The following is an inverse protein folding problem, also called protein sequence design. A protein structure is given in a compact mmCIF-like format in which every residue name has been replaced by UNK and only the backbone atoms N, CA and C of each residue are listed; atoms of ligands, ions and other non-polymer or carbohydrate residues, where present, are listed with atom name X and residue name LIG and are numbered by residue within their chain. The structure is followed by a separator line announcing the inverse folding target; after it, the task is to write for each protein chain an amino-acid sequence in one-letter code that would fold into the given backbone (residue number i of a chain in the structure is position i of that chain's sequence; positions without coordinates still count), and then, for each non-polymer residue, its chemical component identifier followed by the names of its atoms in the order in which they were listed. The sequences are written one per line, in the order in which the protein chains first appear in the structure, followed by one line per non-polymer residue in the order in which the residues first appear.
data_IF_084979883491
#
_entry.id   IF_084979883491
#
_cell.length_a   1.000
_cell.length_b   1.000
_cell.length_c   1.000
_cell.angle_alpha   90.00
_cell.angle_beta   90.00
_cell.angle_gamma   90.00
#
_symmetry.space_group_name_H-M   'P 1'
#
loop_
_entity.id
_entity.type
_entity.pdbx_description
1 polymer ?
#
# COMPACT_ATOMS: atom_id res chain seq x y z
N UNK A 1 31.16 -19.27 -2.99
CA UNK A 1 29.64 -18.84 -4.03
C UNK A 1 30.03 -17.57 -3.81
N UNK A 2 30.28 -16.45 -5.16
CA UNK A 2 30.51 -15.27 -5.04
C UNK A 2 28.81 -14.54 -5.62
N UNK A 3 28.39 -14.68 -4.24
CA UNK A 3 26.90 -13.55 -4.60
C UNK A 3 26.98 -12.47 -5.79
N UNK A 4 27.90 -11.85 -5.76
CA UNK A 4 28.37 -10.69 -6.41
C UNK A 4 27.53 -11.00 -8.38
N UNK A 5 28.05 -12.43 -8.02
CA UNK A 5 27.40 -12.69 -9.64
C UNK A 5 26.28 -13.72 -9.59
N UNK A 6 25.62 -13.63 -8.89
CA UNK A 6 24.01 -14.23 -8.71
C UNK A 6 22.85 -13.36 -9.52
N UNK A 7 23.65 -11.84 -9.35
CA UNK A 7 22.50 -10.89 -10.38
C UNK A 7 22.23 -10.91 -11.91
N UNK A 8 20.57 -10.84 -11.93
CA UNK A 8 20.53 -11.05 -13.42
C UNK A 8 19.94 -9.56 -13.97
N UNK A 9 20.46 -9.32 -14.90
CA UNK A 9 19.77 -8.19 -15.56
C UNK A 9 18.64 -8.53 -16.45
N UNK A 10 18.17 -7.48 -16.08
CA UNK A 10 16.61 -7.74 -16.45
C UNK A 10 15.90 -6.17 -16.62
N UNK A 11 16.42 -5.95 -17.84
CA UNK A 11 16.50 -4.41 -18.60
C UNK A 11 14.59 -3.92 -18.73
N UNK A 12 14.10 -4.78 -19.28
CA UNK A 12 12.40 -4.15 -19.82
C UNK A 12 11.97 -4.21 -18.26
N UNK A 13 12.16 -5.85 -17.12
CA UNK A 13 10.86 -5.65 -16.17
C UNK A 13 11.62 -4.19 -15.61
N UNK A 14 12.26 -4.29 -15.10
CA UNK A 14 12.61 -2.54 -14.04
C UNK A 14 12.55 -1.68 -14.93
N UNK A 15 12.14 -0.61 -16.20
CA UNK A 15 11.86 -0.26 -16.69
C UNK A 15 10.21 0.15 -16.92
N UNK A 16 9.33 -1.19 -16.39
CA UNK A 16 8.12 -1.35 -16.79
C UNK A 16 7.87 -0.92 -15.12
N UNK A 17 8.92 -1.49 -14.28
CA UNK A 17 8.50 -0.98 -12.77
C UNK A 17 8.37 0.45 -12.78
N UNK A 18 9.67 1.35 -12.91
CA UNK A 18 10.00 2.51 -13.09
C UNK A 18 8.34 3.27 -14.18
N UNK A 19 8.06 2.86 -15.06
CA UNK A 19 7.30 3.08 -15.75
C UNK A 19 6.05 3.50 -14.60
N UNK A 20 5.16 2.27 -14.24
CA UNK A 20 4.11 1.99 -13.44
C UNK A 20 4.48 3.03 -12.25
N UNK A 21 5.58 2.96 -11.38
CA UNK A 21 5.41 4.10 -10.20
C UNK A 21 5.40 5.07 -10.56
N UNK A 22 5.78 5.81 -11.60
CA UNK A 22 5.67 7.01 -12.39
C UNK A 22 4.60 7.07 -12.34
N UNK A 23 3.65 6.70 -13.04
CA UNK A 23 2.22 6.90 -13.16
C UNK A 23 1.39 6.49 -12.14
N UNK A 24 1.54 6.12 -11.15
CA UNK A 24 1.17 6.16 -9.93
C UNK A 24 1.72 7.34 -9.01
N UNK A 25 3.23 7.87 -8.74
CA UNK A 25 3.13 8.66 -8.17
C UNK A 25 2.43 10.47 -8.62
N UNK A 26 2.36 10.31 -9.88
CA UNK A 26 1.89 11.33 -10.39
C UNK A 26 0.66 12.04 -10.13
N UNK A 27 -0.60 10.71 -10.37
CA UNK A 27 -1.76 11.53 -9.49
C UNK A 27 -1.59 11.51 -8.69
N UNK A 28 -1.02 10.77 -7.46
CA UNK A 28 -0.79 11.29 -5.83
C UNK A 28 -0.27 12.11 -5.76
N UNK A 29 0.30 12.92 -6.38
CA UNK A 29 0.66 14.11 -5.87
C UNK A 29 -1.06 15.36 -5.94
N UNK A 30 -1.20 15.05 -7.38
CA UNK A 30 -2.38 15.80 -7.50
C UNK A 30 -3.42 15.40 -6.38
N UNK A 31 -3.90 14.48 -6.05
CA UNK A 31 -4.89 14.12 -5.13
C UNK A 31 -4.38 14.37 -3.81
N UNK A 32 -3.26 14.58 -3.26
CA UNK A 32 -2.67 15.31 -2.08
C UNK A 32 -3.06 16.34 -1.75
N UNK A 33 -2.81 17.07 -2.74
CA UNK A 33 -3.32 18.61 -2.69
C UNK A 33 -4.59 18.86 -2.26
N UNK A 34 -5.23 18.20 -3.82
CA UNK A 34 -6.95 18.18 -3.03
C UNK A 34 -7.57 17.73 -1.58
N UNK A 35 -7.05 16.73 -1.30
CA UNK A 35 -7.47 16.12 -0.20
C UNK A 35 -6.89 16.94 0.96
N UNK A 36 -5.56 17.49 1.35
CA UNK A 36 -5.51 18.34 2.25
C UNK A 36 -5.99 20.18 1.99
N UNK A 37 -6.96 20.06 0.81
CA UNK A 37 -8.14 21.73 0.90
C UNK A 37 -9.38 21.09 1.95
N UNK A 38 -9.33 19.62 1.45
CA UNK A 38 -11.08 19.34 1.94
C UNK A 38 -10.67 18.19 3.56
N UNK A 39 -9.27 18.39 4.04
CA UNK A 39 -9.18 17.50 5.20
C UNK A 39 -9.65 17.81 6.44
N UNK A 40 -10.98 18.51 6.56
CA UNK A 40 -11.84 19.08 7.77
C UNK A 40 -12.66 17.60 8.32
N UNK A 41 -12.84 16.50 7.76
CA UNK A 41 -12.99 15.17 7.74
C UNK A 41 -11.86 14.15 8.25
N UNK A 42 -12.11 13.44 9.27
CA UNK A 42 -11.08 12.60 9.93
C UNK A 42 -10.75 11.25 8.23
N UNK A 43 -10.86 11.29 7.60
CA UNK A 43 -10.90 10.16 6.49
C UNK A 43 -9.94 10.77 5.63
N UNK A 44 -10.11 12.23 5.23
CA UNK A 44 -8.90 12.89 4.76
C UNK A 44 -7.93 12.78 5.19
N UNK A 45 -7.65 13.09 6.62
CA UNK A 45 -6.03 13.61 7.22
C UNK A 45 -5.92 11.97 6.89
N UNK A 46 -6.56 10.60 7.18
CA UNK A 46 -5.93 9.58 7.01
C UNK A 46 -5.45 8.98 5.67
N UNK A 47 -6.27 9.48 4.82
CA UNK A 47 -6.07 8.99 3.28
C UNK A 47 -4.67 10.26 2.80
N UNK A 48 -4.79 11.08 3.55
CA UNK A 48 -3.20 12.11 3.35
C UNK A 48 -2.16 11.77 3.67
N UNK A 49 -2.06 10.91 4.73
CA UNK A 49 -1.27 10.42 5.49
C UNK A 49 -0.40 9.28 4.92
N UNK A 50 -2.10 7.72 4.24
CA UNK A 50 -1.71 7.39 3.73
C UNK A 50 -0.88 7.17 2.23
N UNK A 51 -1.42 8.43 1.53
CA UNK A 51 -0.68 9.30 0.39
C UNK A 51 0.61 9.99 0.24
N UNK A 52 1.16 9.80 1.52
CA UNK A 52 2.92 9.90 1.83
C UNK A 52 3.28 8.48 1.57
N UNK A 53 2.50 7.69 2.75
CA UNK A 53 3.46 6.15 2.73
C UNK A 53 3.41 5.81 1.34
N UNK A 54 2.29 5.79 0.60
CA UNK A 54 2.47 4.80 -1.04
C UNK A 54 3.14 5.61 -1.49
N UNK A 55 3.34 7.05 -2.14
CA UNK A 55 4.37 7.90 -2.47
C UNK A 55 5.80 7.13 -2.04
N UNK A 56 6.04 7.27 -0.88
CA UNK A 56 7.07 6.76 -0.62
C UNK A 56 7.94 5.43 -0.88
N UNK A 57 6.41 4.43 -0.71
CA UNK A 57 6.75 3.10 -1.52
C UNK A 57 7.15 2.72 -2.77
N UNK A 58 6.15 3.79 -3.45
CA UNK A 58 6.52 3.73 -5.20
C UNK A 58 7.89 4.31 -5.18
N UNK A 59 8.25 5.24 -4.76
CA UNK A 59 9.39 6.00 -4.61
C UNK A 59 10.81 4.32 -4.68
N UNK A 60 10.28 3.99 -3.57
CA UNK A 60 11.58 2.85 -3.27
C UNK A 60 11.50 1.63 -4.20
N UNK A 61 10.49 1.82 -4.68
CA UNK A 61 9.97 0.66 -5.79
C UNK A 61 10.69 1.71 -7.49
N UNK A 62 10.86 2.21 -7.54
CA UNK A 62 11.67 3.01 -8.53
C UNK A 62 13.20 2.60 -8.62
N UNK A 63 13.58 3.00 -7.28
CA UNK A 63 15.12 2.30 -6.88
C UNK A 63 14.87 1.55 -7.29
N UNK A 64 14.42 0.35 -6.38
CA UNK A 64 14.24 -0.99 -7.01
C UNK A 64 14.33 -1.51 -8.65
N UNK A 65 13.83 -0.37 -9.66
CA UNK A 65 13.02 -0.88 -10.70
C UNK A 65 15.11 -0.75 -11.56
N UNK A 66 15.27 0.24 -11.12
CA UNK A 66 16.97 0.69 -11.57
C UNK A 66 17.80 -0.58 -10.81
N UNK A 67 18.09 -0.69 -10.06
CA UNK A 67 18.82 -2.34 -9.60
C UNK A 67 18.25 -3.65 -10.45
N UNK A 68 16.57 -4.12 -10.38
CA UNK A 68 16.66 -4.40 -11.76
C UNK A 68 17.69 -4.50 -13.17
N UNK A 69 17.46 -3.33 -13.51
CA UNK A 69 17.69 -2.95 -14.71
C UNK A 69 19.57 -3.31 -14.77
N UNK A 70 19.99 -2.72 -13.85
CA UNK A 70 21.79 -3.68 -13.70
C UNK A 70 21.78 -4.76 -13.31
N UNK A 71 20.97 -5.68 -12.61
CA UNK A 71 21.08 -6.81 -11.98
C UNK A 71 21.82 -6.69 -10.67
N UNK A 72 21.56 -5.57 -10.21
CA UNK A 72 21.79 -5.76 -8.44
C UNK A 72 21.74 -6.57 -7.21
N UNK A 73 22.64 -6.66 -6.86
CA UNK A 73 22.55 -7.79 -5.51
C UNK A 73 22.83 -6.74 -4.54
N UNK A 74 22.13 -7.18 -3.14
CA UNK A 74 22.62 -6.32 -1.48
C UNK A 74 24.25 -6.04 -1.58
N UNK A 75 25.15 -7.31 -1.81
CA UNK A 75 26.47 -6.73 -1.89
C UNK A 75 27.04 -5.89 -3.03
N UNK A 76 26.50 -5.07 -3.83
CA UNK A 76 26.90 -4.50 -4.58
C UNK A 76 26.61 -3.05 -3.84
N UNK A 77 25.48 -2.35 -2.84
CA UNK A 77 25.25 -1.22 -2.75
C UNK A 77 24.10 -1.75 -1.83
N UNK A 78 24.90 -1.86 -0.65
CA UNK A 78 24.09 -2.67 0.91
C UNK A 78 23.10 -1.58 1.27
N UNK A 79 23.49 0.10 1.41
CA UNK A 79 22.82 1.63 1.38
C UNK A 79 21.67 1.52 0.80
N UNK A 80 22.43 1.04 -0.19
CA UNK A 80 20.64 1.45 -1.51
C UNK A 80 19.43 0.79 -1.05
N UNK A 81 20.22 -0.33 -0.95
CA UNK A 81 19.19 -1.95 -0.60
C UNK A 81 18.63 -1.43 0.48
N UNK A 82 19.23 -1.10 1.91
CA UNK A 82 18.19 -1.20 3.10
C UNK A 82 17.58 -0.04 3.04
N UNK A 83 17.80 1.23 1.94
CA UNK A 83 16.90 2.13 1.76
C UNK A 83 15.78 1.98 1.03
N UNK A 84 15.56 1.12 0.11
CA UNK A 84 14.46 0.03 -0.16
C UNK A 84 13.89 -0.39 0.41
N UNK A 85 13.95 -0.89 1.37
CA UNK A 85 13.65 -2.04 2.07
C UNK A 85 13.35 -1.14 3.49
N UNK A 86 13.29 -0.30 3.61
CA UNK A 86 12.82 0.97 4.30
C UNK A 86 11.35 1.16 4.19
N UNK A 87 11.62 2.05 2.89
CA UNK A 87 10.39 2.51 1.83
C UNK A 87 9.71 1.04 1.44
N UNK A 88 10.40 0.42 1.20
CA UNK A 88 9.14 -0.55 0.35
C UNK A 88 8.28 -1.31 1.81
N UNK A 89 9.12 -2.27 2.86
CA UNK A 89 8.87 -2.89 3.57
C UNK A 89 8.12 -2.31 4.56
N UNK A 90 8.86 -1.03 5.32
CA UNK A 90 7.89 0.00 6.06
C UNK A 90 6.57 0.49 5.88
N UNK A 91 7.03 0.89 4.51
CA UNK A 91 5.65 1.70 4.08
C UNK A 91 4.31 0.83 3.62
N UNK A 92 4.81 -0.51 3.43
CA UNK A 92 3.90 -1.19 3.31
C UNK A 92 3.22 -2.00 4.87
N UNK A 93 3.68 -2.00 5.87
CA UNK A 93 3.39 -2.16 7.12
C UNK A 93 2.26 -1.01 7.22
N UNK A 94 2.88 0.32 7.33
CA UNK A 94 2.26 1.38 7.18
C UNK A 94 0.84 1.76 6.78
N UNK A 95 0.86 0.84 5.47
CA UNK A 95 -0.24 1.66 4.37
C UNK A 95 -1.35 0.24 4.69
N UNK A 96 -0.91 -0.85 5.71
CA UNK A 96 -1.84 -2.11 5.55
C UNK A 96 -2.07 -1.13 6.87
N UNK A 97 -1.73 -1.01 7.73
CA UNK A 97 -2.29 -0.62 9.40
C UNK A 97 -3.15 0.91 9.08
N UNK A 98 -2.56 1.84 8.11
CA UNK A 98 -3.54 3.00 7.88
C UNK A 98 -5.06 2.50 7.00
N UNK A 99 -4.80 1.50 5.92
CA UNK A 99 -6.10 0.95 5.53
C UNK A 99 -7.00 0.44 6.47
N UNK A 100 -6.68 -0.56 7.82
CA UNK A 100 -7.39 -1.00 9.14
C UNK A 100 -8.23 0.38 9.11
N UNK A 101 -7.40 1.14 9.78
CA UNK A 101 -7.73 2.49 10.25
C UNK A 101 -9.07 3.27 9.63
N UNK A 102 -8.72 3.33 8.83
CA UNK A 102 -9.84 4.12 7.27
C UNK A 102 -11.21 3.26 7.71
N UNK A 103 -10.67 1.78 7.73
CA UNK A 103 -11.93 0.56 7.49
C UNK A 103 -12.69 0.88 9.04
N UNK A 104 -12.12 1.52 9.76
CA UNK A 104 -12.77 1.00 11.19
C UNK A 104 -13.73 2.71 11.69
N UNK A 105 -12.52 3.89 11.10
CA UNK A 105 -13.13 5.30 10.90
C UNK A 105 -14.64 4.86 9.99
N UNK A 106 -14.74 4.30 8.72
CA UNK A 106 -15.99 4.10 8.47
C UNK A 106 -16.84 3.10 9.06
N UNK A 107 -16.48 2.04 9.57
CA UNK A 107 -17.31 1.08 10.81
C UNK A 107 -18.26 2.34 11.88
N UNK A 108 -17.40 3.01 12.44
CA UNK A 108 -18.12 3.62 13.37
C UNK A 108 -18.58 4.55 12.98
N UNK A 109 -18.02 5.43 12.22
CA UNK A 109 -19.34 6.26 11.04
C UNK A 109 -20.63 5.90 10.78
N UNK A 110 -20.87 4.83 10.27
CA UNK A 110 -22.36 3.67 9.82
C UNK A 110 -22.90 3.45 10.88
N UNK A 111 -22.39 3.00 12.13
CA UNK A 111 -22.88 2.35 13.37
C UNK A 111 -23.14 3.34 13.90
N UNK A 112 -22.48 4.63 13.79
CA UNK A 112 -23.20 5.57 15.09
C UNK A 112 -22.17 5.18 16.27
N UNK A 113 -21.55 4.93 16.47
CA UNK A 113 -20.60 4.53 17.83
C UNK A 113 -19.91 5.40 18.34
N UNK A 114 -20.63 6.20 19.31
CA UNK A 114 -20.54 7.36 19.65
C UNK A 114 -19.10 7.79 20.87
N UNK A 115 -19.14 6.10 21.35
CA UNK A 115 -17.60 6.57 22.21
C UNK A 115 -16.22 6.73 20.98
N UNK A 116 -16.03 5.57 20.35
CA UNK A 116 -14.98 5.80 19.66
C UNK A 116 -15.34 6.72 18.32
N UNK A 117 -16.59 7.55 17.87
CA UNK A 117 -16.68 8.70 16.68
C UNK A 117 -15.44 9.83 17.66
N UNK A 118 -16.10 9.94 18.71
CA UNK A 118 -15.07 10.81 19.75
C UNK A 118 -12.98 11.33 19.28
N UNK A 119 -12.85 9.86 19.36
CA UNK A 119 -11.39 9.49 18.19
C UNK A 119 -11.21 10.38 17.02
N UNK A 120 -12.07 10.18 16.49
CA UNK A 120 -12.00 10.50 15.17
C UNK A 120 -12.39 12.48 14.64
N UNK A 121 -12.50 12.83 15.64
CA UNK A 121 -12.82 14.32 16.02
C UNK A 121 -11.72 15.24 15.68
N UNK A 122 -12.21 16.47 15.21
CA UNK A 122 -10.77 17.69 14.74
C UNK A 122 -9.45 17.53 14.69
N UNK A 123 -8.95 17.12 15.51
CA UNK A 123 -7.31 16.87 14.77
C UNK A 123 -6.74 15.68 15.37
N UNK A 124 -7.43 15.17 16.06
CA UNK A 124 -6.97 13.79 16.39
C UNK A 124 -6.69 12.71 15.46
N UNK A 125 -7.07 12.51 14.66
CA UNK A 125 -7.03 11.67 13.46
C UNK A 125 -5.47 11.81 13.37
N UNK A 126 -4.69 13.20 13.08
CA UNK A 126 -3.29 13.04 12.75
C UNK A 126 -2.38 12.59 14.36
N UNK A 127 -2.80 12.64 15.30
CA UNK A 127 -2.07 11.77 16.33
C UNK A 127 -2.12 10.30 16.24
N UNK A 128 -3.50 10.13 15.64
CA UNK A 128 -3.95 8.45 15.50
C UNK A 128 -2.98 7.70 14.17
N UNK A 129 -2.38 8.95 13.39
CA UNK A 129 -1.20 8.48 12.42
C UNK A 129 0.02 7.77 12.76
N UNK A 130 0.43 8.36 14.02
CA UNK A 130 1.49 7.73 14.93
C UNK A 130 1.10 6.27 15.02
N UNK A 131 0.05 5.59 15.03
CA UNK A 131 -0.50 4.60 14.99
C UNK A 131 0.26 3.46 14.14
N UNK A 132 -0.24 3.62 12.42
CA UNK A 132 0.50 3.28 11.65
C UNK A 132 1.93 3.08 11.56
N UNK A 133 2.62 4.26 11.76
CA UNK A 133 3.91 4.41 11.83
C UNK A 133 4.63 3.94 13.08
N UNK A 134 4.12 3.72 14.43
CA UNK A 134 4.69 2.81 15.11
C UNK A 134 4.50 1.31 14.67
N UNK A 135 3.63 0.64 14.19
CA UNK A 135 3.52 -0.98 14.08
C UNK A 135 4.45 -0.78 12.43
N UNK A 136 4.58 0.18 11.84
CA UNK A 136 5.65 -0.04 11.07
C UNK A 136 7.06 -0.16 11.12
N UNK A 137 7.66 0.48 12.25
CA UNK A 137 8.64 0.40 13.15
C UNK A 137 9.25 -0.86 13.40
N UNK A 138 7.92 -1.23 14.13
CA UNK A 138 7.75 -2.74 14.65
C UNK A 138 7.99 -3.27 13.96
N UNK A 139 7.32 -3.41 13.00
CA UNK A 139 7.46 -4.29 11.89
C UNK A 139 9.11 -4.53 10.88
N UNK A 140 9.54 -3.42 10.25
CA UNK A 140 10.83 -3.24 10.45
C UNK A 140 11.73 -3.82 11.61
N UNK A 141 11.65 -3.67 12.76
CA UNK A 141 12.64 -3.96 13.67
C UNK A 141 12.40 -5.27 14.01
N UNK A 142 11.19 -6.10 13.71
CA UNK A 142 11.18 -7.35 14.86
C UNK A 142 10.42 -8.56 13.44
N UNK A 143 10.97 -8.34 12.14
CA UNK A 143 10.48 -9.09 10.82
C UNK A 143 11.99 -8.76 9.91
N UNK A 144 12.60 -9.65 9.38
CA UNK A 144 13.56 -9.64 8.63
C UNK A 144 13.07 -8.47 7.17
N UNK A 145 14.49 -7.67 7.06
CA UNK A 145 14.22 -6.94 5.82
C UNK A 145 13.92 -7.23 5.00
N UNK A 146 13.06 -7.11 3.98
CA UNK A 146 12.61 -7.69 2.61
C UNK A 146 14.00 -6.84 1.60
N UNK A 147 14.54 -7.71 0.38
CA UNK A 147 15.20 -7.34 -0.40
C UNK A 147 15.01 -7.46 -1.36
N UNK A 148 15.19 -6.50 -2.36
CA UNK A 148 14.94 -6.72 -4.00
C UNK A 148 15.71 -8.06 -4.12
N UNK A 149 15.50 -9.13 -4.87
CA UNK A 149 16.37 -9.88 -5.60
C UNK A 149 16.34 -9.93 -7.01
N UNK A 150 16.68 -9.53 -7.69
CA UNK A 150 17.03 -9.49 -8.99
C UNK A 150 16.85 -10.87 -10.09
N UNK A 151 17.48 -12.08 -9.23
CA UNK A 151 17.80 -13.24 -10.05
C UNK A 151 16.02 -13.46 -10.11
N UNK A 152 15.58 -13.67 -9.18
CA UNK A 152 14.03 -14.00 -8.88
C UNK A 152 12.58 -12.47 -9.08
N UNK A 153 13.22 -11.42 -8.84
CA UNK A 153 12.35 -10.37 -9.67
C UNK A 153 11.35 -9.91 -8.68
N UNK A 154 11.70 -10.52 -7.64
CA UNK A 154 10.64 -9.62 -6.61
C UNK A 154 11.44 -9.90 -4.80
N UNK A 155 10.58 -8.97 -4.24
CA UNK A 155 11.15 -9.06 -2.36
C UNK A 155 11.15 -10.23 -1.69
N UNK A 156 12.13 -10.57 -1.31
CA UNK A 156 12.44 -11.49 -0.51
C UNK A 156 12.66 -10.92 0.98
N UNK A 157 12.35 -11.63 2.34
CA UNK A 157 12.45 -12.22 3.54
C UNK A 157 13.92 -13.08 3.61
N UNK A 158 13.82 -13.87 2.67
CA UNK A 158 15.20 -14.53 2.61
C UNK A 158 16.25 -14.04 1.58
N UNK A 159 17.16 -13.83 2.01
CA UNK A 159 18.50 -13.06 1.21
C UNK A 159 19.11 -14.36 0.40
N UNK A 160 18.36 -15.30 0.40
CA UNK A 160 18.76 -16.48 -0.47
C UNK A 160 20.46 -16.74 -0.40
N UNK A 161 20.91 -16.75 0.46
CA UNK A 161 22.19 -16.94 0.74
C UNK A 161 22.83 -18.01 0.92
N UNK A 162 21.90 -18.88 1.57
CA UNK A 162 22.13 -20.02 2.39
C UNK A 162 21.28 -21.09 2.44
N UNK A 163 21.25 -22.42 2.31
CA UNK A 163 19.73 -23.11 2.36
C UNK A 163 19.87 -23.78 4.39
N UNK A 164 21.07 -23.00 4.78
CA UNK A 164 21.19 -23.34 6.26
C UNK A 164 19.89 -22.71 7.21
N UNK A 165 19.49 -21.27 6.85
CA UNK A 165 18.87 -21.10 7.73
C UNK A 165 17.36 -20.78 7.04
N UNK A 166 16.11 -20.99 7.44
CA UNK A 166 14.79 -20.36 7.12
C UNK A 166 14.40 -19.42 7.43
N UNK A 167 14.32 -18.46 6.24
CA UNK A 167 14.12 -16.90 7.32
C UNK A 167 12.48 -16.71 6.67
N UNK A 168 11.34 -17.15 7.90
CA UNK A 168 10.28 -17.13 8.04
C UNK A 168 10.08 -16.23 9.13
N UNK A 169 9.21 -14.89 9.06
CA UNK A 169 8.55 -13.91 9.53
C UNK A 169 7.30 -14.06 10.04
N UNK A 170 6.96 -14.74 11.58
CA UNK A 170 5.68 -14.95 11.74
C UNK A 170 4.95 -13.21 11.59
N UNK A 171 5.78 -11.87 12.07
CA UNK A 171 5.47 -10.51 11.83
C UNK A 171 4.50 -10.66 10.33
N UNK A 172 5.68 -10.97 9.84
CA UNK A 172 4.84 -10.81 8.22
C UNK A 172 3.91 -11.61 7.81
N UNK A 173 3.74 -13.05 8.08
CA UNK A 173 2.89 -13.79 7.77
C UNK A 173 1.13 -13.30 8.43
N UNK A 174 1.60 -12.75 9.64
CA UNK A 174 0.12 -12.49 10.54
C UNK A 174 -0.02 -11.01 9.77
N UNK A 175 0.67 -10.26 9.80
CA UNK A 175 0.08 -9.05 8.48
C UNK A 175 -0.57 -8.94 7.49
N UNK A 176 -0.06 -10.46 6.64
CA UNK A 176 -0.63 -10.67 5.13
C UNK A 176 -2.00 -11.15 5.57
N UNK A 177 -1.73 -12.35 6.72
CA UNK A 177 -3.19 -12.99 6.65
C UNK A 177 -4.19 -11.98 7.33
N UNK A 178 -3.91 -11.44 8.69
CA UNK A 178 -4.61 -11.23 9.75
C UNK A 178 -5.26 -9.73 8.82
N UNK A 179 -4.26 -8.74 9.09
CA UNK A 179 -4.66 -7.52 7.99
C UNK A 179 -5.54 -7.39 6.86
N UNK A 180 -6.10 -8.30 5.47
CA UNK A 180 -6.77 -8.26 4.47
C UNK A 180 -8.07 -9.02 5.49
N UNK A 181 -7.86 -10.42 6.39
CA UNK A 181 -9.00 -10.70 6.66
C UNK A 181 -9.84 -10.05 7.46
N UNK A 182 -9.26 -9.23 8.53
CA UNK A 182 -10.00 -8.52 9.19
C UNK A 182 -10.46 -7.46 8.46
N UNK A 183 -10.05 -6.50 7.75
CA UNK A 183 -10.85 -5.68 6.61
C UNK A 183 -11.84 -6.33 5.90
N UNK A 184 -11.77 -6.99 5.38
CA UNK A 184 -12.70 -7.54 4.23
C UNK A 184 -13.77 -8.13 5.31
N UNK A 185 -13.41 -8.90 6.64
CA UNK A 185 -14.69 -9.11 7.30
C UNK A 185 -15.47 -7.86 8.20
N UNK A 186 -14.90 -6.74 8.20
CA UNK A 186 -15.44 -5.16 8.60
C UNK A 186 -15.99 -4.93 7.41
N UNK A 187 -15.53 -5.09 6.25
CA UNK A 187 -16.34 -4.55 5.18
C UNK A 187 -17.58 -5.66 4.84
N UNK A 188 -17.53 -6.80 4.83
CA UNK A 188 -18.83 -7.36 4.84
C UNK A 188 -19.92 -7.40 5.96
N UNK A 189 -19.14 -6.95 7.05
CA UNK A 189 -20.22 -6.14 8.31
C UNK A 189 -21.18 -4.51 7.69
N UNK A 190 -20.20 -3.90 7.51
CA UNK A 190 -20.80 -3.05 6.67
C UNK A 190 -21.51 -3.28 5.30
N UNK A 191 -21.27 -3.98 4.82
CA UNK A 191 -22.52 -4.36 3.87
C UNK A 191 -24.04 -4.46 4.08
N UNK A 192 -23.88 -5.79 4.71
CA UNK A 192 -25.02 -6.09 5.64
C UNK A 192 -25.65 -5.32 6.10
N UNK A 193 -25.06 -4.33 7.24
CA UNK A 193 -25.61 -2.94 8.18
C UNK A 193 -25.92 -2.67 6.90
N UNK A 194 -25.31 -2.41 5.70
CA UNK A 194 -26.04 -1.31 4.42
C UNK A 194 -27.21 -1.66 3.61
N UNK A 195 -27.33 -2.91 3.73
CA UNK A 195 -28.61 -3.69 2.76
C UNK A 195 -29.93 -3.73 3.97
N UNK A 196 -29.46 -3.96 5.42
CA UNK A 196 -30.84 -3.82 6.25
C UNK A 196 -30.75 -2.00 6.31
N UNK A 197 -29.89 -1.65 6.77
CA UNK A 197 -30.95 0.25 6.49
C UNK A 197 -31.01 1.03 5.29
N UNK A 198 -30.58 0.01 4.48
CA UNK A 198 -30.85 1.18 2.83
C UNK A 198 -29.83 2.14 2.80
N UNK A 199 -28.26 1.99 3.82
CA UNK A 199 -27.44 3.45 3.48
C UNK A 199 -26.80 3.37 1.87
N UNK A 200 -25.73 4.17 1.87
CA UNK A 200 -24.88 3.92 0.76
C UNK A 200 -23.99 3.36 1.45
N UNK A 201 -23.05 2.86 0.87
CA UNK A 201 -21.78 2.59 1.23
C UNK A 201 -20.37 3.13 0.32
N UNK A 202 -19.51 3.29 0.74
CA UNK A 202 -18.43 3.60 -0.63
C UNK A 202 -17.61 2.89 -0.96
N UNK A 203 -17.94 2.75 -2.33
CA UNK A 203 -17.50 1.87 -3.49
C UNK A 203 -16.03 1.73 -3.46
N UNK A 204 -15.32 2.98 -3.64
CA UNK A 204 -14.36 2.87 -3.22
C UNK A 204 -13.31 2.10 -2.43
N UNK A 205 -14.00 2.28 -1.03
CA UNK A 205 -13.37 1.06 0.40
C UNK A 205 -13.13 -0.55 -0.34
N UNK A 206 -14.28 -0.58 -0.80
CA UNK A 206 -14.35 -2.03 -1.51
C UNK A 206 -13.57 -2.76 -2.81
N UNK A 207 -13.16 -1.44 -3.38
CA UNK A 207 -11.97 -1.76 -4.74
C UNK A 207 -11.15 -2.21 -3.91
N UNK A 208 -10.39 -1.05 -3.01
CA UNK A 208 -9.37 -1.48 -2.34
C UNK A 208 -9.33 -2.19 -2.00
N UNK A 209 -10.07 -2.97 -0.59
CA UNK A 209 -9.94 -3.80 0.41
C UNK A 209 -9.86 -5.28 -0.93
N UNK A 210 -10.34 -5.55 -1.89
CA UNK A 210 -10.36 -6.59 -2.77
C UNK A 210 -8.95 -6.73 -3.24
N UNK A 211 -8.29 -5.71 -3.93
CA UNK A 211 -6.87 -5.21 -4.21
C UNK A 211 -5.91 -5.40 -3.20
N UNK A 212 -6.36 -5.23 -2.21
CA UNK A 212 -5.23 -5.17 -0.77
C UNK A 212 -5.66 -7.22 -0.49
N UNK A 213 -6.67 -7.39 -0.47
CA UNK A 213 -6.70 -8.79 -0.40
C UNK A 213 -5.92 -9.83 -1.10
N UNK A 214 -5.98 -9.26 -2.39
CA UNK A 214 -5.38 -10.46 -3.90
C UNK A 214 -3.94 -10.19 -3.49
N UNK A 215 -3.30 -9.10 -3.04
CA UNK A 215 -1.64 -8.79 -3.20
C UNK A 215 -1.13 -9.32 -1.79
N UNK A 216 -2.07 -9.30 -0.61
CA UNK A 216 -1.38 -10.04 0.30
C UNK A 216 -1.29 -11.35 0.32
N UNK A 217 -2.43 -11.84 -0.20
CA UNK A 217 -2.72 -13.82 -0.17
C UNK A 217 -1.95 -13.99 -1.19
N UNK A 218 -1.30 -13.38 -2.42
CA UNK A 218 -0.46 -13.81 -3.08
C UNK A 218 0.97 -14.19 -2.54
N UNK A 219 1.05 -13.34 -1.77
CA UNK A 219 2.77 -13.05 -0.66
C UNK A 219 2.67 -13.57 0.05
N UNK A 220 1.55 -14.35 0.54
CA UNK A 220 1.79 -15.52 1.67
C UNK A 220 2.10 -16.60 0.84
N UNK A 221 1.50 -16.67 -0.35
CA UNK A 221 2.14 -18.44 -1.47
C UNK A 221 3.59 -18.36 -1.67
N UNK A 222 4.60 -16.83 -1.75
CA UNK A 222 5.41 -17.16 -2.43
C UNK A 222 6.68 -18.08 -1.58
N UNK A 223 6.64 -18.16 -0.01
CA UNK A 223 7.35 -19.43 0.40
C UNK A 223 7.18 -20.53 -0.22
N UNK A 224 6.39 -21.03 -0.68
CA UNK A 224 5.78 -21.99 -1.21
C UNK A 224 6.15 -22.58 -2.57
N UNK A 225 5.68 -21.36 -3.12
CA UNK A 225 5.57 -21.27 -4.47
C UNK A 225 7.21 -21.28 -5.18
N UNK A 226 8.13 -20.50 -4.93
CA UNK A 226 9.73 -20.76 -5.20
C UNK A 226 10.43 -22.34 -4.69
N UNK A 227 9.70 -22.93 -4.08
CA UNK A 227 10.74 -24.19 -4.11
C UNK A 227 10.07 -25.21 -5.35
N UNK A 228 8.92 -25.35 -5.51
CA UNK A 228 8.61 -25.81 -6.51
C UNK A 228 8.46 -25.07 -8.24
N UNK A 229 9.22 -25.40 -9.19
CA UNK A 229 9.48 -25.17 -10.38
C UNK A 229 8.35 -23.86 -11.50
N UNK A 230 7.92 -23.33 -10.27
CA UNK A 230 6.58 -22.22 -10.63
C UNK A 230 7.14 -21.41 -11.88
N UNK A 231 6.17 -21.13 -12.95
CA UNK A 231 6.62 -20.42 -13.83
C UNK A 231 7.29 -18.92 -13.91
N UNK A 232 8.15 -18.17 -14.15
CA UNK A 232 8.35 -17.02 -13.90
C UNK A 232 7.52 -15.80 -13.92
N UNK A 233 6.63 -16.01 -14.63
CA UNK A 233 4.88 -14.97 -15.06
C UNK A 233 4.48 -15.15 -13.81
N UNK A 234 4.11 -15.94 -12.79
CA UNK A 234 3.34 -15.99 -11.68
C UNK A 234 3.94 -14.89 -10.96
N UNK A 235 5.81 -14.62 -10.36
CA UNK A 235 6.32 -13.78 -9.57
C UNK A 235 6.21 -12.55 -10.47
N UNK A 236 6.88 -12.37 -11.35
CA UNK A 236 6.26 -11.00 -12.44
C UNK A 236 4.92 -10.50 -11.62
N UNK A 237 3.76 -10.99 -12.24
CA UNK A 237 2.54 -10.83 -11.74
C UNK A 237 2.31 -10.18 -10.76
N UNK A 238 3.33 -11.06 -9.33
CA UNK A 238 3.10 -10.68 -7.98
C UNK A 238 3.98 -9.12 -7.64
N UNK A 239 4.48 -8.90 -7.98
CA UNK A 239 5.23 -8.03 -8.07
C UNK A 239 4.62 -6.93 -8.39
N UNK A 240 4.38 -7.07 -10.13
CA UNK A 240 3.54 -5.81 -10.33
C UNK A 240 2.25 -5.59 -9.45
N UNK A 241 1.95 -6.46 -9.25
CA UNK A 241 0.46 -6.72 -8.61
C UNK A 241 0.49 -5.62 -7.30
N UNK A 242 1.78 -6.02 -6.48
CA UNK A 242 2.27 -5.17 -5.72
C UNK A 242 2.66 -3.88 -5.51
N UNK A 243 3.16 -3.14 -7.38
CA UNK A 243 3.23 -1.92 -7.50
C UNK A 243 1.69 -1.41 -8.10
N UNK A 244 0.67 -2.10 -8.25
CA UNK A 244 -0.75 -1.25 -8.45
C UNK A 244 -1.66 -1.11 -6.89
N UNK A 245 -1.38 -2.34 -6.29
CA UNK A 245 -1.70 -1.87 -4.89
C UNK A 245 -1.37 -0.92 -4.43
N UNK A 246 -0.30 -0.21 -4.38
CA UNK A 246 -0.16 1.29 -3.77
C UNK A 246 -0.25 2.06 -5.04
N UNK A 247 -0.19 1.81 -6.00
CA UNK A 247 -0.47 2.78 -7.06
C UNK A 247 -2.00 3.30 -7.89
N UNK A 248 -2.27 2.52 -7.41
CA UNK A 248 -4.18 2.28 -7.77
C UNK A 248 -4.77 3.39 -7.36
N UNK A 249 -5.06 3.44 -5.55
CA UNK A 249 -5.74 4.60 -4.76
C UNK A 249 -6.28 5.35 -5.50
N UNK A 250 -5.18 6.82 -6.20
CA UNK A 250 -5.78 8.14 -6.35
C UNK A 250 -6.62 7.72 -7.81
N UNK A 251 -6.54 6.66 -8.15
CA UNK A 251 -7.33 6.55 -9.78
C UNK A 251 -8.37 6.20 -9.05
N UNK A 252 -8.91 5.31 -8.10
CA UNK A 252 -9.77 5.06 -7.68
C UNK A 252 -10.58 6.54 -6.85
N UNK A 253 -10.29 7.44 -6.07
CA UNK A 253 -10.55 8.47 -5.45
C UNK A 253 -10.97 9.25 -6.52
N UNK A 254 -10.55 9.29 -7.97
CA UNK A 254 -10.81 10.59 -9.10
C UNK A 254 -12.03 9.77 -9.85
N UNK A 255 -12.08 8.30 -9.94
CA UNK A 255 -13.36 7.89 -10.21
C UNK A 255 -14.30 7.99 -9.15
N UNK A 256 -14.39 7.34 -8.00
CA UNK A 256 -15.12 7.27 -6.78
C UNK A 256 -15.59 8.01 -5.45
N UNK A 257 -15.07 9.32 -5.92
CA UNK A 257 -14.69 10.42 -5.06
C UNK A 257 -15.17 11.61 -5.23
N UNK A 258 -16.23 11.79 -4.88
CA UNK A 258 -17.40 13.33 -5.65
C UNK A 258 -16.81 14.07 -5.51
N UNK A 259 -16.08 14.47 -4.08
CA UNK A 259 -15.33 15.84 -3.33
C UNK A 259 -14.10 15.78 -3.91
N UNK A 260 -12.92 14.88 -4.24
CA UNK A 260 -11.67 15.15 -4.52
C UNK A 260 -11.63 15.41 -6.39
N UNK A 261 -13.17 15.21 -7.10
CA UNK A 261 -13.49 15.27 -8.25
C UNK A 261 -13.83 16.49 -8.32
N UNK A 262 -14.47 16.99 -7.76
CA UNK A 262 -14.68 18.07 -7.47
C UNK A 262 -14.12 19.08 -7.55
N UNK A 263 -12.88 19.24 -6.46
CA UNK A 263 -11.50 19.52 -6.32
C UNK A 263 -10.86 19.29 -7.80
N UNK A 264 -10.68 18.39 -8.21
CA UNK A 264 -9.90 18.34 -9.71
C UNK A 264 -10.43 19.38 -10.46
N UNK A 265 -11.73 19.74 -10.60
CA UNK A 265 -12.32 20.37 -11.46
C UNK A 265 -12.03 21.53 -11.39
N UNK A 266 -11.78 21.85 -10.25
CA UNK A 266 -11.82 23.52 -9.66
C UNK A 266 -10.22 23.77 -9.61
N UNK A 267 -9.63 22.99 -9.31
CA UNK A 267 -8.21 23.08 -10.02
C UNK A 267 -7.52 23.51 -11.44
N UNK A 268 -8.14 22.70 -11.94
CA UNK A 268 -8.36 23.00 -13.72
C UNK A 268 -9.15 24.00 -14.03
N UNK A 269 -10.19 24.80 -13.19
CA UNK A 269 -10.78 25.74 -13.90
C UNK A 269 -11.34 26.64 -13.12
N UNK A 270 -9.98 27.57 -11.86
CA UNK A 270 -10.62 27.58 -11.21
C UNK A 270 -11.72 28.80 -11.20
N UNK A 271 -12.54 29.44 -12.58
CA UNK A 271 -13.78 30.27 -12.66
C UNK A 271 -15.03 29.56 -12.12
N UNK A 272 -14.74 27.74 -12.01
CA UNK A 272 -15.87 27.11 -12.02
C UNK A 272 -16.09 27.20 -10.62
N UNK A 273 -17.00 28.04 -9.98
CA UNK A 273 -17.91 28.29 -8.88
C UNK A 273 -19.04 27.45 -8.97
N UNK A 274 -18.48 25.58 -8.91
CA UNK A 274 -20.31 25.04 -8.51
C UNK A 274 -19.97 25.01 -6.74
N UNK A 275 -21.61 25.11 -6.47
CA UNK A 275 -22.16 25.95 -5.71
C UNK A 275 -21.87 24.32 -4.75
N UNK A 276 -21.06 24.58 -3.45
CA UNK A 276 -21.36 23.26 -2.56
C UNK A 276 -22.68 23.62 -1.80
N UNK A 277 -23.57 22.42 -2.53
CA UNK A 277 -24.61 22.07 -1.85
C UNK A 277 -24.36 21.57 -0.49
N UNK A 278 -24.50 21.77 0.51
CA UNK A 278 -24.66 20.79 2.03
C UNK A 278 -25.86 20.40 2.07
N UNK A 279 -26.15 19.12 1.42
CA UNK A 279 -26.89 18.21 2.02
C UNK A 279 -26.36 17.14 2.62
#
# INVERSE_FOLDING_TARGET
IDWSTRGTSRPVFGAVCIAVCCLGIIPYIICMRIVWEIQKQACYKMMFYLAIVDILTLFGNVLAGVVFIVGGMYCHAPWIFLLISFLVGGGYYASCCTCFMIAVNRLVELFAIRPLHKLFLENRPWFLMLIPTAYALSGIICAPLAFANSETHIFHLDPMISDRYEYKSYFNTLNNFAAPSICSLLYLAMIINVIARKKKLSIQCGVIVIVHMYTCLSYILIPYIINETIFDAVLYTMHINWLIMHGLPPYVYFLFNPSIRRGVLQFANPNLSIHVSTT
#
